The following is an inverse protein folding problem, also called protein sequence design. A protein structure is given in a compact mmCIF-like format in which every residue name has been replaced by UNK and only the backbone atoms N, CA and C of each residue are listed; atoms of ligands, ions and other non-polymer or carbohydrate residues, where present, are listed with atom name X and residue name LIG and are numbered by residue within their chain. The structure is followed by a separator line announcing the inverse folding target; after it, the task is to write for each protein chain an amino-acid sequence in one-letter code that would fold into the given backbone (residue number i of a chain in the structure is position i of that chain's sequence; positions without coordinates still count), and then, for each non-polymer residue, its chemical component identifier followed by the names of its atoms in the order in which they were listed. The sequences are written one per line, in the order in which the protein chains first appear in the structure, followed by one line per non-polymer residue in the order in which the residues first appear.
data_IF_717910254019
#
_entry.id   IF_717910254019
#
_cell.length_a   1.000
_cell.length_b   1.000
_cell.length_c   1.000
_cell.angle_alpha   90.00
_cell.angle_beta   90.00
_cell.angle_gamma   90.00
#
_symmetry.space_group_name_H-M   'P 1'
#
loop_
_entity.id
_entity.type
_entity.pdbx_description
1 polymer ?
#
# COMPACT_ATOMS: atom_id res chain seq x y z
N UNK A 1 -22.08 15.54 -2.05
CA UNK A 1 -22.34 14.61 -1.39
C UNK A 1 -21.20 13.16 -2.13
N UNK A 2 -20.34 12.38 -1.38
CA UNK A 2 -19.13 12.01 -1.93
C UNK A 2 -19.79 10.44 -2.79
N UNK A 3 -19.20 10.01 -3.50
CA UNK A 3 -19.81 8.34 -4.41
C UNK A 3 -18.93 7.80 -3.59
N UNK A 4 -18.78 7.44 -2.18
CA UNK A 4 -17.99 6.36 -1.55
C UNK A 4 -19.49 4.97 -1.17
N UNK A 5 -20.15 4.40 -1.76
CA UNK A 5 -20.63 3.10 -1.91
C UNK A 5 -21.45 2.65 -3.41
N UNK A 6 -20.16 2.69 -4.50
CA UNK A 6 -20.25 1.55 -4.90
C UNK A 6 -20.26 0.13 -4.80
N UNK A 7 -21.06 -0.40 -4.22
CA UNK A 7 -20.91 -2.12 -4.01
C UNK A 7 -20.77 -2.67 -5.08
N UNK A 8 -19.53 -3.23 -5.76
CA UNK A 8 -19.10 -4.09 -6.73
C UNK A 8 -20.10 -5.54 -6.65
N UNK A 9 -20.43 -5.49 -7.71
CA UNK A 9 -21.46 -6.67 -8.53
C UNK A 9 -20.52 -7.78 -8.67
N UNK A 10 -20.17 -8.81 -7.42
CA UNK A 10 -19.59 -9.64 -7.96
C UNK A 10 -20.01 -11.06 -8.71
N UNK A 11 -20.86 -11.04 -9.18
CA UNK A 11 -21.22 -11.41 -10.60
C UNK A 11 -21.12 -11.68 -11.90
N UNK A 12 -19.87 -10.45 -12.18
CA UNK A 12 -19.55 -10.12 -13.49
C UNK A 12 -17.91 -10.63 -13.24
N UNK A 13 -17.08 -11.07 -13.86
CA UNK A 13 -15.55 -11.13 -14.26
C UNK A 13 -14.78 -10.27 -14.32
N UNK A 14 -14.08 -9.68 -13.61
CA UNK A 14 -13.34 -8.53 -13.47
C UNK A 14 -12.09 -9.04 -12.65
N UNK A 15 -10.97 -7.65 -13.31
CA UNK A 15 -9.57 -7.66 -12.76
C UNK A 15 -9.49 -6.83 -11.66
N UNK A 16 -8.98 -6.76 -10.23
CA UNK A 16 -9.25 -5.90 -9.28
C UNK A 16 -7.77 -5.47 -9.10
N UNK A 17 -7.04 -4.50 -9.49
CA UNK A 17 -6.34 -3.66 -9.28
C UNK A 17 -5.89 -2.38 -8.20
N UNK A 18 -4.58 -2.74 -7.97
CA UNK A 18 -4.06 -1.64 -6.94
C UNK A 18 -2.15 -1.05 -7.15
N UNK A 19 -2.46 0.30 -6.85
CA UNK A 19 -0.95 1.00 -6.83
C UNK A 19 -0.59 0.84 -5.32
N UNK A 20 0.41 0.41 -4.48
CA UNK A 20 1.03 1.13 -3.11
C UNK A 20 2.31 0.92 -3.41
N UNK A 21 2.74 1.35 -1.94
CA UNK A 21 3.87 1.24 -1.77
C UNK A 21 4.20 -0.27 -1.16
N UNK A 22 5.95 -1.10 -1.33
CA UNK A 22 5.92 -1.94 -1.08
C UNK A 22 5.91 -2.21 0.54
N UNK A 23 5.75 -0.87 1.39
CA UNK A 23 5.82 -1.23 2.87
C UNK A 23 4.61 -0.82 3.45
N UNK A 24 3.30 -0.65 2.20
CA UNK A 24 2.17 -0.70 2.77
C UNK A 24 1.68 -2.31 2.16
N UNK A 25 0.25 -2.48 2.98
CA UNK A 25 -0.27 -3.51 2.54
C UNK A 25 -1.57 -3.35 2.06
N UNK A 26 -1.98 -3.46 0.91
CA UNK A 26 -3.15 -3.01 0.05
C UNK A 26 -4.65 -4.25 0.53
N UNK A 27 -5.76 -3.98 0.98
CA UNK A 27 -6.66 -4.95 1.12
C UNK A 27 -7.50 -4.40 -0.61
N UNK A 28 -7.70 -5.10 -1.28
CA UNK A 28 -8.04 -4.72 -2.64
C UNK A 28 -9.78 -5.19 -1.77
N UNK A 29 -9.93 -5.58 -1.32
CA UNK A 29 -11.42 -5.77 -1.23
C UNK A 29 -12.47 -4.80 -0.52
N UNK A 30 -11.36 -3.28 0.02
CA UNK A 30 -11.95 -2.66 0.41
C UNK A 30 -12.28 -1.38 -0.40
N UNK A 31 -11.14 -0.86 -0.96
CA UNK A 31 -11.27 -0.37 -2.21
C UNK A 31 -10.73 -0.40 -3.64
N UNK A 32 -11.57 -1.11 -4.01
CA UNK A 32 -11.36 -1.79 -5.73
C UNK A 32 -11.20 -1.33 -6.47
N UNK A 33 -9.98 -0.70 -7.36
CA UNK A 33 -9.61 -0.23 -8.80
C UNK A 33 -10.33 -1.64 -9.52
N UNK A 34 -11.61 -1.78 -9.80
CA UNK A 34 -11.81 -2.32 -11.09
C UNK A 34 -11.75 -2.08 -12.61
N UNK A 35 -11.10 -2.83 -13.12
CA UNK A 35 -10.57 -3.09 -14.57
C UNK A 35 -11.88 -3.84 -15.67
N UNK A 36 -12.81 -3.46 -16.50
CA UNK A 36 -13.90 -4.66 -16.93
C UNK A 36 -13.18 -5.43 -18.10
N UNK A 37 -13.89 -6.51 -17.99
CA UNK A 37 -13.28 -6.96 -19.56
C UNK A 37 -13.20 -6.58 -20.98
N UNK A 38 -12.70 -6.81 -21.91
CA UNK A 38 -12.88 -6.22 -23.32
C UNK A 38 -12.48 -4.80 -23.52
N UNK A 39 -11.71 -4.35 -22.67
CA UNK A 39 -11.32 -2.68 -23.12
C UNK A 39 -9.91 -3.13 -22.57
N UNK A 40 -8.53 -1.89 -23.52
CA UNK A 40 -7.40 -1.75 -23.47
C UNK A 40 -7.84 -0.55 -22.55
N UNK A 41 -7.12 -0.45 -21.48
CA UNK A 41 -6.44 0.39 -20.16
C UNK A 41 -4.93 1.34 -20.54
N UNK A 42 -4.83 2.27 -20.50
CA UNK A 42 -3.32 2.62 -19.77
C UNK A 42 -3.50 3.59 -18.93
N UNK A 43 -2.83 2.71 -17.61
CA UNK A 43 -2.11 2.81 -16.44
C UNK A 43 -0.96 3.71 -15.86
N UNK A 44 -1.18 5.14 -15.73
CA UNK A 44 0.01 6.13 -15.66
C UNK A 44 0.03 6.22 -13.92
N UNK A 45 1.14 5.68 -14.08
CA UNK A 45 1.52 5.82 -12.09
C UNK A 45 1.95 7.36 -12.34
N UNK A 46 2.15 8.00 -11.44
CA UNK A 46 3.06 8.95 -10.72
C UNK A 46 3.21 9.29 -9.72
N UNK A 47 4.41 9.29 -9.22
CA UNK A 47 4.47 9.73 -8.04
C UNK A 47 4.43 11.24 -7.38
N UNK A 48 3.56 11.03 -6.82
CA UNK A 48 2.93 12.71 -6.44
C UNK A 48 4.18 13.53 -5.47
N UNK A 49 4.61 12.63 -4.25
CA UNK A 49 5.35 12.85 -3.43
C UNK A 49 6.10 11.58 -2.52
N UNK A 50 7.48 12.01 -2.26
CA UNK A 50 7.66 11.09 -1.29
C UNK A 50 7.98 11.75 -0.09
N UNK A 51 7.84 11.49 1.26
CA UNK A 51 8.04 12.16 2.13
C UNK A 51 8.77 12.17 2.73
N UNK A 52 10.86 12.21 3.07
CA UNK A 52 11.64 11.96 3.56
C UNK A 52 11.63 13.40 5.21
N UNK A 53 11.03 11.87 6.05
CA UNK A 53 11.07 12.83 7.31
C UNK A 53 12.70 13.25 8.08
N UNK A 54 12.82 14.43 8.91
CA UNK A 54 14.31 14.22 9.49
C UNK A 54 14.29 13.36 10.34
N UNK A 55 15.63 12.72 10.08
CA UNK A 55 16.29 11.93 11.40
C UNK A 55 16.47 12.64 12.36
N UNK A 56 16.20 12.27 14.04
CA UNK A 56 16.67 12.40 15.07
C UNK A 56 17.55 13.86 15.18
N UNK A 57 17.50 15.21 15.44
CA UNK A 57 16.98 15.41 17.13
C UNK A 57 14.96 15.72 16.85
N UNK A 58 14.64 15.69 15.87
CA UNK A 58 13.16 16.09 15.52
C UNK A 58 12.58 14.82 15.79
N UNK A 59 11.36 14.89 16.70
CA UNK A 59 10.65 13.79 17.13
C UNK A 59 9.53 13.06 15.89
N UNK A 60 10.20 12.15 15.73
CA UNK A 60 8.90 11.33 14.23
C UNK A 60 9.04 10.15 15.41
N UNK A 61 7.64 10.03 15.64
CA UNK A 61 6.93 8.95 16.27
C UNK A 61 7.38 7.57 14.75
N UNK A 62 7.81 7.92 14.03
CA UNK A 62 8.59 6.63 13.50
C UNK A 62 9.50 5.66 13.17
N UNK A 63 9.41 4.70 12.97
CA UNK A 63 10.24 3.69 13.26
C UNK A 63 11.13 3.17 11.91
N UNK A 64 12.46 3.46 11.73
CA UNK A 64 13.07 3.03 10.28
C UNK A 64 13.41 1.54 10.08
N UNK A 65 12.34 1.38 9.83
CA UNK A 65 12.08 -0.54 9.46
C UNK A 65 13.45 -0.70 8.11
N UNK A 66 13.92 0.11 7.63
CA UNK A 66 14.89 -0.10 6.88
C UNK A 66 16.39 -0.29 7.47
N UNK A 67 16.71 0.70 8.49
CA UNK A 67 17.94 0.78 9.12
C UNK A 67 18.06 -1.12 10.13
N UNK A 68 16.61 -0.89 10.40
CA UNK A 68 16.37 -2.17 11.58
C UNK A 68 16.63 -3.43 10.58
N UNK A 69 16.18 -3.31 9.65
CA UNK A 69 16.51 -4.89 8.49
C UNK A 69 17.75 -4.65 7.88
N UNK A 70 18.60 -3.70 7.71
CA UNK A 70 19.75 -3.71 7.46
C UNK A 70 20.60 -4.05 8.38
N UNK A 71 20.46 -3.72 9.68
CA UNK A 71 21.04 -4.04 10.66
C UNK A 71 20.78 -5.38 11.33
N UNK A 72 19.98 -6.42 10.89
CA UNK A 72 19.60 -7.40 11.31
C UNK A 72 19.64 -8.59 9.64
N UNK A 73 20.94 -8.03 8.87
CA UNK A 73 21.09 -9.03 7.56
C UNK A 73 20.12 -9.41 6.99
N UNK A 74 19.44 -7.72 6.82
CA UNK A 74 18.54 -8.31 5.75
C UNK A 74 17.04 -9.36 6.03
N UNK A 75 16.71 -9.42 7.54
CA UNK A 75 16.13 -10.16 8.25
C UNK A 75 14.80 -9.49 8.91
N UNK A 76 13.52 -9.95 9.45
CA UNK A 76 12.73 -9.52 9.94
C UNK A 76 11.68 -8.54 8.75
N UNK A 77 10.66 -7.72 9.65
CA UNK A 77 9.91 -6.89 9.24
C UNK A 77 10.32 -5.08 8.19
N UNK A 78 9.68 -5.09 7.46
CA UNK A 78 10.58 -3.66 6.65
C UNK A 78 9.07 -2.57 6.89
N UNK A 79 7.80 -2.83 7.37
CA UNK A 79 7.09 -1.98 7.92
C UNK A 79 6.16 -2.20 8.91
N UNK A 80 5.64 -1.30 9.58
CA UNK A 80 4.62 -1.77 10.66
C UNK A 80 3.33 -2.75 10.27
N UNK A 81 3.17 -2.11 9.47
CA UNK A 81 1.70 -3.53 8.75
C UNK A 81 2.53 -4.86 9.17
N UNK A 82 3.42 -5.44 8.44
CA UNK A 82 3.82 -6.44 7.89
C UNK A 82 4.98 -6.59 9.08
N UNK A 83 4.99 -6.07 10.48
CA UNK A 83 5.82 -6.79 12.17
C UNK A 83 4.27 -7.93 12.35
N UNK A 84 4.35 -8.84 11.94
CA UNK A 84 4.07 -9.80 12.69
C UNK A 84 4.89 -10.28 14.41
N UNK A 85 4.32 -9.48 15.08
CA UNK A 85 3.99 -10.10 16.33
C UNK A 85 3.21 -10.68 16.74
N UNK A 86 3.25 -12.34 17.09
CA UNK A 86 2.16 -13.37 16.98
C UNK A 86 2.36 -13.23 18.41
N UNK A 87 0.77 -12.24 18.83
CA UNK A 87 0.11 -12.86 20.48
C UNK A 87 -0.90 -13.22 19.88
#
# INVERSE_FOLDING_TARGET
MPAHEASYDWRHPAVIFAVHSPFIRVNPSVDPNVLKLGHDYEIIVRLEAEEHLLPHPFHTNCTDYEAIWRKNNKTGPRSQEVNFTFY
#
